data_IF_142110604931
#
_entry.id   IF_142110604931
#
_cell.length_a   1.000
_cell.length_b   1.000
_cell.length_c   1.000
_cell.angle_alpha   90.00
_cell.angle_beta   90.00
_cell.angle_gamma   90.00
#
_symmetry.space_group_name_H-M   'P 1'
#
loop_
_entity.id
_entity.type
_entity.pdbx_description
1 polymer ?
#
# COMPACT_ATOMS: atom_id res chain seq x y z
N UNK A 1 -34.70 13.92 -10.54
CA UNK A 1 -34.01 13.56 -11.31
C UNK A 1 -33.16 14.76 -12.01
N UNK A 2 -31.83 14.94 -11.67
CA UNK A 2 -31.37 16.32 -12.79
C UNK A 2 -30.89 16.29 -14.63
N UNK A 3 -31.14 17.30 -15.03
CA UNK A 3 -30.49 16.79 -16.75
C UNK A 3 -29.76 16.00 -16.42
N UNK A 4 -28.62 17.15 -15.89
CA UNK A 4 -27.20 16.73 -16.01
C UNK A 4 -26.61 14.90 -16.13
N UNK A 5 -27.79 14.69 -14.92
CA UNK A 5 -27.00 13.56 -14.61
C UNK A 5 -27.68 12.22 -16.10
N UNK A 6 -28.45 12.89 -16.48
CA UNK A 6 -29.16 12.56 -17.75
C UNK A 6 -27.88 12.81 -19.04
N UNK A 7 -27.49 13.48 -19.15
CA UNK A 7 -26.45 13.87 -20.35
C UNK A 7 -25.44 13.30 -19.86
N UNK A 8 -24.75 13.40 -18.54
CA UNK A 8 -23.17 12.33 -18.23
C UNK A 8 -23.37 11.24 -18.68
N UNK A 9 -24.61 10.59 -18.38
CA UNK A 9 -24.71 8.79 -18.58
C UNK A 9 -25.03 8.57 -19.69
N UNK A 10 -25.23 9.48 -20.35
CA UNK A 10 -25.23 9.37 -22.28
C UNK A 10 -24.54 9.65 -22.96
N UNK A 11 -23.49 10.72 -22.29
CA UNK A 11 -22.09 10.47 -22.87
C UNK A 11 -21.18 9.60 -22.70
N UNK A 12 -21.11 8.30 -23.31
CA UNK A 12 -20.21 7.20 -22.94
C UNK A 12 -18.83 7.20 -22.91
N UNK A 13 -18.12 8.39 -23.54
CA UNK A 13 -16.67 8.83 -23.49
C UNK A 13 -16.70 9.46 -22.14
N UNK A 14 -17.36 10.36 -21.53
CA UNK A 14 -17.12 10.70 -20.56
C UNK A 14 -17.47 9.88 -19.48
N UNK A 15 -18.57 9.10 -19.40
CA UNK A 15 -18.58 7.69 -18.28
C UNK A 15 -17.09 7.43 -18.20
N UNK A 16 -16.72 6.54 -19.53
CA UNK A 16 -16.34 5.72 -19.14
C UNK A 16 -14.93 6.29 -18.94
N UNK A 17 -14.49 7.79 -19.24
CA UNK A 17 -13.15 8.22 -18.49
C UNK A 17 -12.97 8.44 -16.71
N UNK A 18 -14.76 8.93 -16.12
CA UNK A 18 -14.57 8.88 -14.96
C UNK A 18 -14.57 7.44 -13.98
N UNK A 19 -15.46 6.41 -14.67
CA UNK A 19 -15.08 4.94 -13.88
C UNK A 19 -13.80 4.68 -14.21
N UNK A 20 -13.02 4.93 -15.12
CA UNK A 20 -11.72 4.29 -15.24
C UNK A 20 -11.15 4.94 -13.97
N UNK A 21 -10.71 6.47 -13.55
CA UNK A 21 -10.09 7.23 -12.68
C UNK A 21 -10.84 6.55 -11.72
N UNK A 22 -11.79 6.59 -10.98
CA UNK A 22 -12.32 5.54 -9.66
C UNK A 22 -12.15 4.36 -9.21
N UNK A 23 -11.78 3.39 -10.60
CA UNK A 23 -11.49 2.19 -10.86
C UNK A 23 -9.89 2.13 -10.42
N UNK A 24 -8.75 3.27 -11.10
CA UNK A 24 -7.59 3.27 -11.01
C UNK A 24 -7.28 3.66 -9.63
N UNK A 25 -8.01 4.64 -9.07
CA UNK A 25 -7.50 4.91 -7.89
C UNK A 25 -8.00 4.01 -6.29
N UNK A 26 -9.32 3.34 -6.49
CA UNK A 26 -9.46 2.31 -5.60
C UNK A 26 -8.51 1.05 -6.07
N UNK A 27 -8.08 1.03 -6.98
CA UNK A 27 -7.24 -0.15 -7.38
C UNK A 27 -5.80 -0.02 -6.88
N UNK A 28 -4.88 1.30 -7.05
CA UNK A 28 -4.10 1.70 -6.69
C UNK A 28 -4.24 1.76 -4.97
N UNK A 29 -4.89 2.22 -4.30
CA UNK A 29 -5.14 2.47 -2.75
C UNK A 29 -5.10 0.63 -2.23
N UNK A 30 -6.08 -0.02 -2.50
CA UNK A 30 -6.40 -1.03 -1.99
C UNK A 30 -5.08 -2.10 -2.33
N UNK A 31 -4.58 -1.83 -3.43
CA UNK A 31 -2.88 -2.72 -3.78
C UNK A 31 -1.74 -2.14 -2.59
N UNK A 32 -1.85 -0.69 -2.43
CA UNK A 32 -0.91 0.05 -1.37
C UNK A 32 -1.32 -0.18 -0.16
N UNK A 33 -2.50 -0.68 0.57
CA UNK A 33 -2.82 -1.02 1.65
C UNK A 33 -2.90 -2.19 1.88
N UNK A 34 -3.21 -3.16 0.86
CA UNK A 34 -2.78 -4.81 0.89
C UNK A 34 -1.29 -5.44 1.12
N UNK A 35 -0.28 -5.06 -0.12
CA UNK A 35 1.00 -5.39 0.39
C UNK A 35 1.51 -4.71 1.31
N UNK A 36 1.25 -3.50 1.85
CA UNK A 36 2.14 -3.24 3.14
C UNK A 36 1.36 -3.54 4.26
N UNK A 37 0.05 -4.10 4.47
CA UNK A 37 -0.50 -5.37 5.92
C UNK A 37 -0.11 -6.63 5.22
N UNK A 38 0.60 -6.71 4.28
CA UNK A 38 1.30 -8.34 4.16
C UNK A 38 2.54 -8.05 4.38
N UNK A 39 3.41 -7.43 4.29
CA UNK A 39 4.95 -6.63 4.11
C UNK A 39 5.12 -6.74 6.07
N UNK A 40 3.96 -5.99 6.73
CA UNK A 40 4.29 -5.30 7.87
C UNK A 40 4.27 -6.87 8.50
N UNK A 41 2.88 -8.19 8.38
CA UNK A 41 2.72 -9.09 8.63
C UNK A 41 3.84 -9.81 8.87
N UNK A 42 4.04 -9.48 7.43
CA UNK A 42 5.31 -10.63 7.47
C UNK A 42 7.26 -10.32 8.01
N UNK A 43 7.52 -9.21 8.28
CA UNK A 43 8.21 -8.36 9.04
C UNK A 43 7.92 -8.74 10.71
N UNK A 44 6.94 -8.84 11.17
CA UNK A 44 6.15 -9.65 12.65
C UNK A 44 6.22 -10.78 12.94
N UNK A 45 6.79 -11.56 11.43
CA UNK A 45 5.72 -13.18 11.39
C UNK A 45 7.65 -13.92 12.16
N UNK A 46 7.21 -15.20 12.45
CA UNK A 46 8.26 -15.50 13.47
C UNK A 46 7.85 -17.30 12.14
N UNK A 47 7.22 -17.55 11.85
CA UNK A 47 7.29 -18.66 10.69
C UNK A 47 6.51 -18.76 9.54
N UNK A 48 7.55 -18.98 8.27
CA UNK A 48 6.84 -19.13 6.84
C UNK A 48 6.62 -20.05 5.97
N UNK A 49 5.94 -20.16 5.62
CA UNK A 49 5.59 -21.70 4.90
C UNK A 49 5.34 -21.34 2.92
N UNK A 50 5.51 -22.22 2.08
CA UNK A 50 4.79 -21.94 1.23
C UNK A 50 3.38 -22.32 0.93
N UNK A 51 2.67 -22.03 -0.01
CA UNK A 51 0.90 -22.42 -0.18
C UNK A 51 1.17 -22.50 -1.84
N UNK A 52 1.17 -23.95 -2.00
CA UNK A 52 1.87 -24.01 -3.45
C UNK A 52 0.49 -24.36 -4.12
N UNK A 53 -0.64 -24.04 -3.27
CA UNK A 53 -2.20 -23.84 -4.19
C UNK A 53 -2.60 -22.58 -4.18
N UNK A 54 -1.76 -21.91 -3.61
CA UNK A 54 -1.94 -20.14 -3.79
C UNK A 54 -1.32 -19.34 -4.14
N UNK A 55 0.08 -20.08 -4.32
CA UNK A 55 1.42 -19.63 -5.03
C UNK A 55 1.80 -18.55 -4.21
N UNK A 56 2.02 -18.13 -2.54
CA UNK A 56 2.18 -17.29 -1.81
C UNK A 56 3.03 -18.05 -1.02
N UNK A 57 3.68 -17.11 -0.16
CA UNK A 57 4.08 -17.49 1.26
C UNK A 57 3.26 -16.77 2.03
N UNK A 58 3.17 -17.77 3.18
CA UNK A 58 2.05 -17.57 4.48
C UNK A 58 2.65 -17.36 5.37
N UNK A 59 2.63 -16.24 6.16
CA UNK A 59 3.87 -15.50 7.14
C UNK A 59 2.58 -16.29 8.92
N UNK A 60 3.58 -16.42 9.75
CA UNK A 60 1.97 -16.85 10.98
C UNK A 60 3.14 -16.47 11.71
N UNK A 61 2.03 -16.42 13.17
CA UNK A 61 2.58 -16.45 14.50
C UNK A 61 3.03 -17.42 15.19
N UNK A 62 3.93 -18.00 14.65
CA UNK A 62 3.55 -19.65 15.41
C UNK A 62 5.01 -19.78 16.05
N UNK A 63 5.36 -20.78 16.56
CA UNK A 63 6.92 -20.87 17.82
C UNK A 63 7.09 -22.66 17.74
N UNK A 64 7.88 -23.74 17.90
CA UNK A 64 8.05 -24.64 18.07
C UNK A 64 8.32 -24.90 19.40
N UNK A 65 7.60 -25.92 19.72
CA UNK A 65 7.09 -26.68 20.90
C UNK A 65 7.34 -28.29 20.65
N UNK A 66 8.73 -28.37 21.65
CA UNK A 66 8.84 -30.15 21.66
C UNK A 66 8.06 -30.51 22.50
N UNK A 67 7.17 -31.62 22.47
CA UNK A 67 6.17 -32.66 22.79
C UNK A 67 6.23 -33.96 22.91
N UNK A 68 7.06 -34.51 23.78
CA UNK A 68 7.39 -35.89 23.80
C UNK A 68 7.99 -36.10 22.64
N UNK A 69 9.14 -35.57 22.10
CA UNK A 69 10.27 -36.00 21.25
C UNK A 69 9.96 -35.23 20.07
N UNK A 70 8.53 -35.04 19.71
CA UNK A 70 8.71 -34.24 18.49
C UNK A 70 8.16 -32.85 18.43
N UNK A 71 8.42 -32.64 17.54
CA UNK A 71 8.37 -31.03 17.25
C UNK A 71 6.93 -30.53 16.61
N UNK A 72 5.81 -30.27 17.95
CA UNK A 72 5.07 -29.16 17.12
C UNK A 72 5.09 -27.80 16.72
N UNK A 73 4.48 -26.98 16.26
CA UNK A 73 4.34 -25.96 16.26
C UNK A 73 2.35 -24.86 16.63
N UNK A 74 3.00 -24.44 17.44
CA UNK A 74 2.00 -23.81 18.07
C UNK A 74 1.76 -22.36 18.19
N UNK A 75 0.53 -21.43 18.01
CA UNK A 75 0.47 -20.21 18.02
C UNK A 75 1.48 -19.62 18.97
N UNK A 76 1.90 -18.50 18.95
CA UNK A 76 2.92 -17.16 19.21
C UNK A 76 1.66 -16.11 19.68
N UNK A 77 1.14 -16.58 20.70
CA UNK A 77 0.08 -15.34 21.04
C UNK A 77 0.85 -13.81 21.39
N UNK A 78 2.55 -14.12 22.21
CA UNK A 78 2.91 -12.49 22.12
C UNK A 78 3.28 -11.75 20.79
N UNK A 79 4.34 -12.62 19.79
CA UNK A 79 4.26 -12.12 18.04
C UNK A 79 3.11 -11.21 17.92
N UNK A 80 1.99 -12.31 17.86
CA UNK A 80 0.52 -11.45 18.04
C UNK A 80 0.35 -10.59 18.42
N UNK A 81 0.14 -10.17 19.26
CA UNK A 81 0.41 -9.11 20.57
C UNK A 81 0.75 -7.97 20.21
N UNK A 82 2.41 -8.27 19.64
CA UNK A 82 3.27 -7.36 19.41
C UNK A 82 2.90 -6.85 18.05
N UNK A 83 2.69 -7.77 17.01
CA UNK A 83 1.64 -7.00 15.72
C UNK A 83 0.44 -6.27 16.15
N UNK A 84 -0.03 -6.74 16.68
CA UNK A 84 -1.59 -6.12 16.74
C UNK A 84 -1.45 -4.28 17.35
N UNK A 85 -0.58 -4.38 18.67
CA UNK A 85 -0.22 -3.23 19.31
C UNK A 85 0.53 -2.36 18.22
N UNK A 86 1.41 -2.94 17.85
CA UNK A 86 2.18 -1.71 16.93
C UNK A 86 2.34 -1.54 15.59
N UNK A 87 1.29 -2.38 15.03
CA UNK A 87 0.54 -2.13 13.95
C UNK A 87 -0.95 -2.07 13.61
N UNK A 88 -1.14 -2.55 14.42
CA UNK A 88 -3.19 -2.04 14.14
C UNK A 88 -4.10 -1.43 15.14
N UNK A 89 -3.48 -1.47 15.84
CA UNK A 89 -4.06 -0.39 16.95
C UNK A 89 -3.48 0.76 17.60
N UNK A 90 -2.46 1.78 16.41
CA UNK A 90 -1.84 2.72 16.40
C UNK A 90 -3.06 4.20 16.72
N UNK A 91 -4.12 3.83 15.53
CA UNK A 91 -4.76 4.80 15.23
C UNK A 91 -6.34 4.14 15.29
N UNK A 92 -7.29 5.31 15.69
CA UNK A 92 -8.91 5.03 15.74
C UNK A 92 -9.59 5.76 14.91
N UNK A 93 -11.10 4.96 14.03
CA UNK A 93 -11.79 5.60 13.00
C UNK A 93 -12.27 6.78 13.63
N UNK A 94 -13.46 7.29 12.96
CA UNK A 94 -14.65 8.32 13.64
C UNK A 94 -15.53 8.12 14.43
N UNK A 95 -15.05 6.37 14.28
CA UNK A 95 -16.19 5.72 15.19
C UNK A 95 -15.38 5.22 16.36
N UNK A 96 -14.68 5.70 16.51
CA UNK A 96 -13.80 5.39 18.01
C UNK A 96 -12.99 3.88 18.14
N UNK A 97 -13.45 2.96 17.53
CA UNK A 97 -12.37 1.78 16.84
C UNK A 97 -11.07 2.35 16.51
N UNK A 98 -10.75 0.97 16.79
CA UNK A 98 -9.25 0.70 15.76
C UNK A 98 -9.26 0.81 14.47
N UNK A 99 -8.63 1.24 13.78
CA UNK A 99 -8.68 1.30 12.12
C UNK A 99 -7.22 0.82 11.60
N UNK A 100 -7.36 -0.37 11.32
CA UNK A 100 -5.87 -1.22 10.76
C UNK A 100 -5.45 -0.22 9.86
N UNK A 101 -5.71 0.33 8.51
CA UNK A 101 -5.94 0.87 7.67
C UNK A 101 -4.99 2.39 8.20
N UNK A 102 -5.34 2.74 8.94
CA UNK A 102 -5.26 4.24 9.23
C UNK A 102 -3.56 3.78 10.33
N UNK A 103 -3.86 2.91 11.24
CA UNK A 103 -2.59 2.43 12.30
C UNK A 103 -1.96 1.52 11.69
N UNK A 104 -1.48 1.32 9.89
CA UNK A 104 -0.54 1.24 8.84
C UNK A 104 0.08 2.27 8.70
N UNK A 105 -0.70 3.20 8.51
CA UNK A 105 -0.25 4.22 7.63
C UNK A 105 0.83 5.11 9.21
N UNK A 106 -0.04 4.81 10.47
CA UNK A 106 0.84 5.33 11.35
C UNK A 106 2.37 4.99 12.13
N UNK A 107 1.88 3.61 11.67
CA UNK A 107 3.50 2.56 11.68
C UNK A 107 4.63 2.88 10.64
N UNK A 108 3.93 2.95 9.59
CA UNK A 108 4.92 3.64 8.20
C UNK A 108 5.90 5.10 8.90
N UNK A 109 4.60 5.84 9.64
CA UNK A 109 5.95 6.81 9.73
C UNK A 109 6.57 6.43 10.89
N UNK A 110 6.36 5.99 12.51
CA UNK A 110 6.96 5.67 12.89
C UNK A 110 8.14 4.89 12.58
N UNK A 111 8.36 3.66 11.40
CA UNK A 111 9.64 3.06 10.79
C UNK A 111 10.10 4.01 10.10
N UNK A 112 9.81 5.35 9.84
CA UNK A 112 10.64 6.38 8.87
C UNK A 112 10.28 5.89 7.37
N UNK A 113 9.40 5.43 7.04
CA UNK A 113 9.54 5.12 5.79
C UNK A 113 8.56 6.29 4.95
N UNK A 114 8.09 6.82 5.69
CA UNK A 114 6.72 7.90 5.25
C UNK A 114 6.84 9.41 6.16
N UNK A 115 6.68 10.33 6.02
CA UNK A 115 6.51 11.68 6.87
C UNK A 115 4.99 11.70 7.08
N UNK A 116 5.21 12.73 7.55
CA UNK A 116 3.61 13.39 8.62
C UNK A 116 2.58 14.12 7.66
N UNK A 117 3.63 14.55 6.50
CA UNK A 117 2.14 14.92 5.55
C UNK A 117 1.50 13.98 4.64
N UNK A 118 2.74 13.24 4.25
CA UNK A 118 2.35 11.47 3.85
C UNK A 118 1.61 10.82 4.52
N UNK A 119 1.44 10.53 5.62
CA UNK A 119 0.16 10.31 6.57
C UNK A 119 -1.33 10.97 6.04
N UNK A 120 -1.23 12.12 6.44
CA UNK A 120 -2.52 13.20 5.78
C UNK A 120 -2.83 13.01 4.73
N UNK A 121 -1.98 12.51 3.70
CA UNK A 121 -2.61 12.79 1.78
C UNK A 121 -3.29 11.16 2.39
N UNK A 122 -2.31 10.25 2.63
CA UNK A 122 -2.73 8.30 2.94
C UNK A 122 -4.51 8.43 3.87
N UNK A 123 -4.74 9.85 4.73
CA UNK A 123 -5.78 10.15 5.12
C UNK A 123 -6.87 10.44 4.59
N UNK A 124 -6.34 11.69 3.53
CA UNK A 124 -7.44 11.82 2.30
C UNK A 124 -7.71 10.76 1.47
N UNK A 125 -6.79 10.06 1.25
CA UNK A 125 -6.66 8.80 0.31
C UNK A 125 -8.03 7.93 0.70
N UNK A 126 -7.82 7.61 2.21
CA UNK A 126 -8.94 6.43 2.81
C UNK A 126 -10.35 6.87 2.81
N UNK A 127 -10.25 8.40 3.10
CA UNK A 127 -11.42 8.81 3.14
C UNK A 127 -12.35 8.77 1.73
N UNK A 128 -11.48 9.42 0.23
CA UNK A 128 -11.74 9.66 -0.77
C UNK A 128 -12.01 7.90 -1.68
N UNK A 129 -11.34 7.36 -0.94
CA UNK A 129 -11.59 5.78 -1.50
C UNK A 129 -12.78 5.40 -0.83
N UNK A 130 -13.22 5.82 0.22
CA UNK A 130 -14.76 4.94 1.00
C UNK A 130 -15.84 5.99 0.14
N UNK A 131 -15.97 7.13 0.08
CA UNK A 131 -16.91 7.96 -0.75
C UNK A 131 -16.95 7.14 -2.58
N UNK A 132 -15.85 6.75 -2.80
CA UNK A 132 -15.84 6.50 -4.56
C UNK A 132 -16.24 4.93 -4.30
N UNK A 133 -16.07 4.27 -3.18
CA UNK A 133 -16.50 2.42 -3.26
C UNK A 133 -18.21 2.64 -2.69
N UNK A 134 -18.71 3.61 -1.97
CA UNK A 134 -19.91 3.55 -1.74
C UNK A 134 -21.21 4.94 -2.28
N UNK A 135 -20.57 5.91 -2.95
CA UNK A 135 -21.39 7.35 -3.73
C UNK A 135 -20.85 7.19 -4.72
N UNK A 136 -20.69 5.94 -5.93
CA UNK A 136 -19.90 6.28 -6.91
C UNK A 136 -21.19 7.02 -8.19
N UNK A 137 -22.43 6.20 -8.12
CA UNK A 137 -23.17 7.03 -8.47
C UNK A 137 -23.48 8.62 -8.71
N UNK A 138 -23.33 9.39 -7.26
CA UNK A 138 -22.93 10.16 -6.98
C UNK A 138 -21.64 11.02 -7.67
N UNK A 139 -21.01 9.81 -7.22
CA UNK A 139 -19.20 10.25 -8.11
C UNK A 139 -19.30 10.93 -9.76
N UNK A 140 -20.16 10.15 -10.47
CA UNK A 140 -20.36 10.24 -11.65
C UNK A 140 -21.40 11.75 -12.22
N UNK A 141 -21.63 11.96 -11.42
CA UNK A 141 -22.80 12.72 -11.54
C UNK A 141 -21.72 14.35 -12.01
N UNK A 142 -20.62 14.45 -11.66
CA UNK A 142 -19.47 15.00 -11.80
C UNK A 142 -18.48 14.76 -12.49
N UNK A 143 -17.51 15.67 -12.79
CA UNK A 143 -16.43 15.69 -13.13
C UNK A 143 -15.31 15.52 -12.15
N UNK A 144 -14.25 14.54 -12.18
CA UNK A 144 -13.33 14.26 -11.54
C UNK A 144 -12.66 15.47 -10.64
N UNK A 145 -12.42 16.12 -9.79
CA UNK A 145 -12.24 16.98 -9.35
C UNK A 145 -10.19 17.16 -9.57
N UNK A 146 -9.75 18.41 -9.79
CA UNK A 146 -8.37 18.61 -10.11
C UNK A 146 -7.63 18.23 -8.61
N UNK A 147 -7.87 18.38 -7.97
CA UNK A 147 -7.37 17.87 -6.33
C UNK A 147 -7.65 16.42 -6.58
N UNK A 148 -8.52 15.62 -7.08
CA UNK A 148 -8.65 14.13 -6.82
C UNK A 148 -7.54 13.66 -7.76
N UNK A 149 -7.41 13.93 -8.67
CA UNK A 149 -6.31 13.65 -9.60
C UNK A 149 -4.37 13.77 -9.04
N UNK A 150 -4.82 14.95 -8.88
CA UNK A 150 -3.04 15.53 -7.66
C UNK A 150 -3.01 14.35 -6.54
N UNK A 151 -4.34 13.70 -6.11
CA UNK A 151 -4.30 13.26 -4.41
C UNK A 151 -3.86 11.47 -5.22
N UNK A 152 -4.05 11.44 -6.47
CA UNK A 152 -3.89 10.16 -6.90
C UNK A 152 -2.47 10.11 -7.63
N UNK A 153 -1.98 11.15 -7.51
CA UNK A 153 -0.51 10.90 -8.23
C UNK A 153 0.24 11.10 -7.12
N UNK A 154 -0.06 11.62 -5.79
CA UNK A 154 0.80 11.56 -4.67
C UNK A 154 0.27 10.61 -4.54
N UNK A 155 -0.80 9.51 -3.95
CA UNK A 155 -0.74 8.32 -3.47
C UNK A 155 0.34 7.51 -4.10
N UNK A 156 0.23 7.82 -5.80
CA UNK A 156 1.79 7.02 -6.18
C UNK A 156 3.19 7.23 -6.00
N UNK A 157 3.12 8.71 -5.87
CA UNK A 157 4.73 8.67 -5.68
C UNK A 157 5.40 8.53 -3.82
N UNK A 158 3.61 8.59 -3.05
CA UNK A 158 3.93 7.96 -1.65
C UNK A 158 4.43 6.27 -1.38
N UNK A 159 3.75 5.84 -2.48
CA UNK A 159 4.39 4.10 -2.80
C UNK A 159 5.26 3.73 -3.55
N UNK A 160 5.94 4.70 -4.33
CA UNK A 160 6.82 4.69 -4.83
C UNK A 160 8.06 4.74 -3.54
N UNK A 161 8.51 5.74 -3.13
CA UNK A 161 9.53 6.60 -2.05
C UNK A 161 9.34 5.55 -0.87
N UNK A 162 7.81 5.13 -0.54
CA UNK A 162 8.13 4.07 0.11
C UNK A 162 8.54 2.98 0.45
N UNK A 163 7.96 2.20 -0.80
CA UNK A 163 9.22 0.88 -1.31
C UNK A 163 10.41 1.02 -1.33
N UNK A 164 10.70 1.93 -1.96
CA UNK A 164 12.10 2.40 -1.89
C UNK A 164 12.79 2.32 -0.56
N UNK A 165 12.06 3.19 0.18
CA UNK A 165 12.96 3.17 1.80
C UNK A 165 12.70 1.64 1.99
N UNK A 166 11.98 1.17 2.05
CA UNK A 166 12.00 -0.49 2.60
C UNK A 166 12.95 -1.11 2.00
N UNK A 167 13.33 -1.38 0.94
CA UNK A 167 14.11 -2.45 0.04
C UNK A 167 15.62 -1.83 0.86
N UNK A 168 15.83 -0.31 0.95
CA UNK A 168 16.78 0.00 1.48
C UNK A 168 17.55 0.04 3.04
N UNK A 169 15.96 0.19 3.66
CA UNK A 169 16.31 -0.20 5.37
C UNK A 169 16.06 -1.37 5.81
N UNK A 170 15.43 -2.48 5.35
CA UNK A 170 15.09 -3.68 5.78
C UNK A 170 15.54 -4.93 4.36
N UNK A 171 14.99 -4.57 2.98
CA UNK A 171 15.77 -5.95 1.89
C UNK A 171 17.07 -6.54 2.39
N UNK A 172 17.80 -5.22 1.82
CA UNK A 172 19.08 -5.13 1.05
C UNK A 172 19.73 -5.19 2.79
N UNK A 173 20.08 -4.74 3.63
CA UNK A 173 20.45 -5.33 5.17
C UNK A 173 20.26 -6.32 5.54
N UNK A 174 18.95 -7.13 5.12
CA UNK A 174 18.78 -8.93 5.09
C UNK A 174 19.40 -9.82 4.57
N UNK A 175 19.35 -9.15 2.98
CA UNK A 175 20.31 -10.24 2.14
C UNK A 175 21.02 -9.36 1.56
N UNK A 176 22.12 -9.08 1.51
CA UNK A 176 23.11 -8.08 1.28
C UNK A 176 23.82 -8.90 0.21
N UNK A 177 23.89 -9.98 -0.34
CA UNK A 177 24.12 -10.83 -1.13
C UNK A 177 23.23 -11.05 -2.68
N UNK A 178 22.41 -10.46 -2.40
CA UNK A 178 21.41 -10.10 -3.61
C UNK A 178 21.84 -8.67 -4.15
N UNK A 179 22.43 -7.98 -3.56
CA UNK A 179 23.04 -6.41 -4.16
C UNK A 179 24.25 -6.82 -4.83
N UNK A 180 24.09 -6.50 -6.33
CA UNK A 180 25.23 -6.75 -7.10
C UNK A 180 25.91 -5.54 -7.18
N UNK A 181 25.49 -4.37 -7.02
CA UNK A 181 26.66 -2.90 -6.83
C UNK A 181 27.10 -2.62 -5.73
N UNK A 182 28.35 -2.36 -5.52
CA UNK A 182 28.90 -2.12 -4.41
C UNK A 182 28.20 -0.89 -3.95
N UNK A 183 27.91 -0.69 -2.21
CA UNK A 183 28.21 0.37 -1.86
C UNK A 183 28.02 1.61 -1.67
N UNK A 184 30.08 1.68 -1.90
CA UNK A 184 30.69 2.51 -2.13
C UNK A 184 31.28 2.86 -3.25
N UNK A 185 31.46 4.07 -3.77
CA UNK A 185 31.83 4.51 -5.02
C UNK A 185 33.75 4.32 -4.95
N UNK A 186 34.31 4.21 -6.41
CA UNK A 186 35.58 4.45 -6.31
C UNK A 186 36.64 5.04 -5.58
N UNK A 187 35.66 6.08 -4.51
CA UNK A 187 36.07 6.96 -3.80
C UNK A 187 36.34 6.48 -2.09
N UNK A 188 35.48 5.87 -2.06
CA UNK A 188 34.95 4.72 -1.21
C UNK A 188 33.93 5.84 -0.09
N UNK A 189 32.90 6.94 -0.91
CA UNK A 189 31.56 7.61 -0.61
C UNK A 189 30.47 6.37 -0.87
N UNK A 190 30.05 6.57 0.06
CA UNK A 190 28.48 5.63 0.04
C UNK A 190 27.98 5.95 -0.91
N UNK A 191 27.28 5.29 -1.70
CA UNK A 191 26.72 5.11 -3.36
C UNK A 191 25.34 4.83 -2.86
N UNK A 192 24.33 5.53 -2.60
CA UNK A 192 23.30 4.47 -2.52
C UNK A 192 22.63 3.93 -4.47
N UNK A 193 22.13 2.50 -3.65
CA UNK A 193 22.10 1.68 -4.64
C UNK A 193 20.97 2.00 -5.43
N UNK A 194 20.21 2.38 -6.65
CA UNK A 194 19.61 2.77 -7.99
C UNK A 194 18.78 1.28 -7.43
N UNK A 195 17.43 1.09 -7.31
CA UNK A 195 16.55 0.65 -6.39
C UNK A 195 15.39 0.94 -7.39
N UNK A 196 14.77 0.10 -8.04
CA UNK A 196 13.35 -0.44 -8.73
C UNK A 196 12.22 -1.07 -8.18
N UNK A 197 11.77 -0.90 -7.59
CA UNK A 197 10.66 -1.33 -6.97
C UNK A 197 9.49 -2.12 -8.10
N UNK A 198 8.68 -3.05 -7.66
CA UNK A 198 8.04 -4.11 -8.32
C UNK A 198 7.09 -3.08 -8.35
N UNK A 199 6.49 -2.17 -7.27
CA UNK A 199 5.49 -0.92 -7.49
C UNK A 199 5.95 0.21 -8.58
N UNK A 200 7.15 0.58 -8.61
CA UNK A 200 7.75 1.82 -9.99
C UNK A 200 7.25 1.01 -11.33
N UNK A 201 7.50 -0.17 -11.69
CA UNK A 201 6.69 -0.44 -13.04
C UNK A 201 5.52 -0.56 -13.03
N UNK A 202 4.71 -1.33 -11.99
CA UNK A 202 3.40 -1.38 -11.86
C UNK A 202 2.93 0.32 -12.21
N UNK A 203 3.19 0.86 -11.30
CA UNK A 203 2.75 2.55 -11.10
C UNK A 203 3.20 3.34 -12.34
N UNK A 204 4.14 3.12 -13.06
CA UNK A 204 4.66 3.76 -14.19
C UNK A 204 3.42 3.35 -15.42
N UNK A 205 3.19 1.99 -15.44
CA UNK A 205 1.92 1.70 -16.54
C UNK A 205 0.39 2.32 -15.82
N UNK A 206 0.51 2.44 -14.76
CA UNK A 206 -1.11 3.57 -14.49
C UNK A 206 -0.83 4.84 -14.68
N UNK A 207 0.60 5.59 -14.48
CA UNK A 207 0.11 6.87 -14.50
C UNK A 207 0.52 7.31 -16.18
N UNK A 208 0.66 6.62 -17.08
CA UNK A 208 0.95 6.17 -18.50
C UNK A 208 -0.61 6.50 -18.91
N UNK A 209 -1.06 5.21 -18.72
CA UNK A 209 -2.73 4.98 -18.75
C UNK A 209 -3.56 6.58 -18.42
N UNK A 210 -3.19 7.00 -17.06
CA UNK A 210 -3.78 8.37 -16.72
C UNK A 210 -3.35 9.66 -17.69
N UNK A 211 -2.65 9.44 -18.20
CA UNK A 211 -2.19 10.25 -19.58
C UNK A 211 -2.69 10.29 -20.65
N UNK A 212 -2.60 9.07 -20.85
CA UNK A 212 -3.89 8.64 -22.06
C UNK A 212 -5.52 9.13 -21.79
N UNK A 213 -6.03 9.12 -20.39
CA UNK A 213 -7.08 9.35 -20.48
C UNK A 213 -7.82 10.79 -20.43
N UNK A 214 -6.64 11.16 -19.23
CA UNK A 214 -6.98 12.34 -18.69
C UNK A 214 -5.65 13.80 -19.97
N UNK A 215 -5.48 13.78 -21.21
CA UNK A 215 -4.92 13.91 -21.91
C UNK A 215 -5.15 16.05 -22.21
N UNK A 216 -5.03 16.51 -21.12
CA UNK A 216 -5.09 18.30 -21.30
C UNK A 216 -3.64 18.66 -21.38
#
# INVERSE_FOLDING_TARGET
MNSEFFDIVTDKDKIRKELIYYSLFMMVFENFVSYWMEETRSFYANSYSWDKDKNKLICSFVKPLTKDGETIFVPDKNAQQKYNKDVLQLEKGKDGKNNPKLSLFRWMVNFGLIEEADFQTLSKCYDKRNIYGHEIASCLENQVPVEDKQLLKELINIAKEASRKWILMVEIPTNPDEVNEPFFDENGEYKEPDVISGFDMFYSLVLVNLKDIFDE
#
